data_IF_518197184773
#
_entry.id   IF_518197184773
#
_cell.length_a   1.000
_cell.length_b   1.000
_cell.length_c   1.000
_cell.angle_alpha   90.00
_cell.angle_beta   90.00
_cell.angle_gamma   90.00
#
_symmetry.space_group_name_H-M   'P 1'
#
loop_
_entity.id
_entity.type
_entity.pdbx_description
1 polymer ?
#
# COMPACT_ATOMS: atom_id res chain seq x y z
N UNK A 1 -0.48 54.59 -37.03
CA UNK A 1 0.75 55.03 -35.90
C UNK A 1 0.05 55.89 -34.79
N UNK A 2 0.07 55.45 -33.29
CA UNK A 2 -0.09 56.75 -32.43
C UNK A 2 -1.62 57.12 -32.66
N UNK A 3 -2.08 56.56 -31.07
CA UNK A 3 -1.91 55.99 -30.06
C UNK A 3 -2.61 56.61 -28.90
N UNK A 4 -3.78 56.52 -28.15
CA UNK A 4 -4.41 56.47 -27.43
C UNK A 4 -4.04 58.34 -26.30
N UNK A 5 -5.18 59.19 -25.99
CA UNK A 5 -5.50 59.41 -24.59
C UNK A 5 -6.84 59.70 -24.24
N UNK A 6 -7.60 59.33 -23.81
CA UNK A 6 -8.83 59.14 -22.87
C UNK A 6 -8.95 59.00 -21.38
N UNK A 7 -9.07 60.46 -20.95
CA UNK A 7 -9.92 60.71 -19.69
C UNK A 7 -10.06 59.62 -18.66
N UNK A 8 -9.53 60.33 -17.43
CA UNK A 8 -9.95 60.15 -16.21
C UNK A 8 -11.48 59.42 -15.80
N UNK A 9 -11.80 58.51 -15.07
CA UNK A 9 -12.73 58.20 -14.02
C UNK A 9 -12.07 57.04 -13.30
N UNK A 10 -12.20 57.32 -11.76
CA UNK A 10 -12.06 56.97 -10.99
C UNK A 10 -13.28 55.75 -10.20
N UNK A 11 -13.28 54.59 -10.10
CA UNK A 11 -14.42 53.69 -9.51
C UNK A 11 -13.39 52.80 -8.24
N UNK A 12 -14.11 53.22 -7.42
CA UNK A 12 -13.97 51.84 -6.34
C UNK A 12 -15.07 51.16 -5.96
N UNK A 13 -14.01 49.86 -5.90
CA UNK A 13 -14.39 48.54 -5.91
C UNK A 13 -13.92 47.53 -4.16
N UNK A 14 -14.91 47.80 -3.45
CA UNK A 14 -14.55 46.95 -2.37
C UNK A 14 -14.03 45.20 -2.90
N UNK A 15 -13.31 44.17 -2.04
CA UNK A 15 -13.31 43.20 -2.68
C UNK A 15 -12.78 42.36 -1.27
N UNK A 16 -14.21 42.55 -0.30
CA UNK A 16 -14.29 41.40 0.63
C UNK A 16 -13.08 40.57 0.97
N UNK A 17 -12.75 40.25 2.08
CA UNK A 17 -12.14 39.47 2.73
C UNK A 17 -13.00 37.83 2.85
N UNK A 18 -13.14 37.16 2.25
CA UNK A 18 -13.60 36.07 2.29
C UNK A 18 -13.15 34.73 1.54
N UNK A 19 -12.65 33.93 3.62
CA UNK A 19 -12.52 32.86 2.60
C UNK A 19 -12.48 31.77 1.61
N UNK A 20 -11.28 31.36 1.06
CA UNK A 20 -10.71 30.34 0.45
C UNK A 20 -11.38 29.19 0.78
N UNK A 21 -12.38 27.96 0.16
CA UNK A 21 -12.51 26.55 0.46
C UNK A 21 -11.08 26.05 0.50
N UNK A 22 -11.25 25.67 1.81
CA UNK A 22 -9.67 24.85 1.80
C UNK A 22 -10.24 24.00 1.24
N UNK A 23 -9.97 23.39 -0.46
CA UNK A 23 -10.08 22.14 -1.25
C UNK A 23 -8.96 20.88 -0.82
N UNK A 24 -9.10 20.77 -0.14
CA UNK A 24 -8.43 19.07 0.74
C UNK A 24 -7.87 18.57 -0.62
N UNK A 25 -6.98 19.22 -1.31
CA UNK A 25 -6.07 17.77 -2.22
C UNK A 25 -5.94 17.05 -1.84
N UNK A 26 -6.88 15.87 -1.99
CA UNK A 26 -6.32 14.25 -1.70
C UNK A 26 -5.01 14.23 -2.78
N UNK A 27 -4.04 14.29 -1.82
CA UNK A 27 -3.19 14.09 -2.45
C UNK A 27 -2.86 12.38 -3.06
N UNK A 28 -2.66 12.74 -4.63
CA UNK A 28 -2.83 11.62 -5.51
C UNK A 28 -2.14 10.18 -4.83
N UNK A 29 -2.69 9.05 -4.28
CA UNK A 29 -2.04 7.80 -4.26
C UNK A 29 -0.97 7.28 -5.24
N UNK A 30 -0.41 8.14 -6.22
CA UNK A 30 0.13 7.28 -7.35
C UNK A 30 1.72 7.58 -7.62
N UNK A 31 2.53 8.03 -6.34
CA UNK A 31 4.19 8.37 -6.23
C UNK A 31 4.76 6.81 -5.69
N UNK A 32 4.36 6.16 -4.82
CA UNK A 32 5.17 5.06 -4.03
C UNK A 32 3.58 3.73 -3.65
N UNK A 33 3.84 3.60 -4.80
CA UNK A 33 2.99 1.78 -4.83
C UNK A 33 4.19 1.18 -5.39
N UNK A 34 4.42 -0.63 -5.00
CA UNK A 34 4.95 -1.36 -5.75
C UNK A 34 4.59 -1.95 -7.43
N UNK A 35 2.74 -1.70 -7.34
CA UNK A 35 2.12 -2.20 -8.21
C UNK A 35 2.46 -2.25 -9.87
N UNK A 36 3.07 -0.54 -9.92
CA UNK A 36 3.08 -0.51 -11.47
C UNK A 36 4.50 -1.54 -11.61
N UNK A 37 5.26 -1.73 -10.75
CA UNK A 37 6.45 -2.16 -11.04
C UNK A 37 6.36 -3.57 -11.40
N UNK A 38 5.88 -4.25 -10.62
CA UNK A 38 5.58 -5.92 -10.50
C UNK A 38 4.67 -6.13 -11.82
N UNK A 39 3.70 -5.23 -12.31
CA UNK A 39 3.04 -5.39 -13.16
C UNK A 39 3.86 -5.35 -14.85
N UNK A 40 5.07 -4.42 -14.60
CA UNK A 40 5.83 -4.18 -15.14
C UNK A 40 6.82 -5.48 -15.47
N UNK A 41 7.07 -5.87 -14.31
CA UNK A 41 7.83 -6.99 -13.97
C UNK A 41 7.61 -8.21 -15.20
N UNK A 42 6.23 -8.84 -14.80
CA UNK A 42 5.15 -9.70 -15.55
C UNK A 42 5.16 -9.67 -17.16
N UNK A 43 5.28 -8.19 -17.29
CA UNK A 43 4.57 -8.24 -18.77
C UNK A 43 5.88 -8.51 -19.72
N UNK A 44 7.35 -7.67 -18.65
CA UNK A 44 8.94 -7.94 -19.59
C UNK A 44 8.93 -9.64 -19.57
N UNK A 45 8.60 -10.07 -18.84
CA UNK A 45 8.48 -11.41 -18.39
C UNK A 45 7.76 -12.52 -19.65
N UNK A 46 6.61 -12.30 -20.10
CA UNK A 46 5.80 -12.49 -21.03
C UNK A 46 6.26 -12.34 -22.45
N UNK A 47 6.70 -10.56 -22.58
CA UNK A 47 7.69 -10.55 -23.78
C UNK A 47 9.37 -11.31 -23.87
N UNK A 48 9.21 -12.19 -22.82
CA UNK A 48 10.83 -12.57 -23.33
C UNK A 48 11.72 -11.71 -22.78
N UNK A 49 11.64 -10.50 -22.38
CA UNK A 49 12.37 -9.07 -21.88
C UNK A 49 12.98 -9.66 -20.83
N UNK A 50 13.85 -11.02 -20.31
CA UNK A 50 14.14 -10.94 -19.01
C UNK A 50 15.34 -10.29 -18.16
N UNK A 51 15.90 -9.24 -18.84
CA UNK A 51 16.32 -8.71 -18.57
C UNK A 51 15.96 -7.48 -17.88
N UNK A 52 14.76 -6.88 -18.29
CA UNK A 52 14.09 -6.09 -18.41
C UNK A 52 13.24 -6.59 -16.96
N UNK A 53 12.71 -7.32 -16.99
CA UNK A 53 11.73 -7.89 -15.71
C UNK A 53 12.63 -8.12 -14.74
N UNK A 54 13.79 -8.64 -14.95
CA UNK A 54 14.96 -9.14 -13.57
C UNK A 54 15.22 -7.45 -12.77
N UNK A 55 15.48 -6.68 -14.04
CA UNK A 55 15.50 -4.64 -13.43
C UNK A 55 14.33 -4.32 -12.76
N UNK A 56 13.09 -4.47 -13.08
CA UNK A 56 11.80 -4.37 -12.71
C UNK A 56 11.57 -5.03 -11.34
N UNK A 57 11.82 -6.15 -11.06
CA UNK A 57 11.64 -7.29 -9.75
C UNK A 57 12.84 -6.32 -8.66
N UNK A 58 14.02 -6.17 -9.24
CA UNK A 58 15.24 -5.25 -8.12
C UNK A 58 14.76 -3.85 -8.11
N UNK A 59 13.63 -2.95 -8.78
CA UNK A 59 13.53 -2.31 -8.23
C UNK A 59 12.27 -2.37 -7.36
N UNK A 60 11.46 -3.69 -7.80
CA UNK A 60 10.59 -3.97 -6.05
C UNK A 60 11.22 -4.60 -4.96
N UNK A 61 12.13 -5.11 -4.80
CA UNK A 61 13.38 -5.18 -3.91
C UNK A 61 13.26 -3.82 -3.08
N UNK A 62 14.53 -2.91 -3.95
CA UNK A 62 14.31 -1.82 -3.49
C UNK A 62 13.68 -1.25 -2.81
N UNK A 63 12.49 -0.77 -3.14
CA UNK A 63 11.19 -0.65 -2.54
C UNK A 63 10.94 -0.97 -1.16
N UNK A 64 10.73 -2.57 -1.18
CA UNK A 64 11.12 -3.23 -0.17
C UNK A 64 11.79 -2.86 1.40
N UNK A 65 13.23 -2.88 0.60
CA UNK A 65 14.21 -2.57 1.92
C UNK A 65 14.02 -0.90 2.24
N UNK A 66 13.65 0.23 0.94
CA UNK A 66 13.26 1.32 1.56
C UNK A 66 11.80 1.18 2.73
N UNK A 67 11.12 0.27 2.49
CA UNK A 67 9.89 0.41 3.35
C UNK A 67 10.05 -0.58 5.11
N UNK A 68 11.63 -1.29 4.96
CA UNK A 68 11.76 -1.49 6.07
C UNK A 68 12.46 -0.96 7.16
N UNK A 69 13.43 -0.13 5.86
CA UNK A 69 14.81 1.40 6.50
C UNK A 69 13.00 2.43 7.35
N UNK A 70 11.78 2.55 7.19
CA UNK A 70 10.96 3.06 8.20
C UNK A 70 9.83 2.45 8.76
N UNK A 71 10.15 0.79 8.85
CA UNK A 71 9.49 0.15 9.78
C UNK A 71 9.96 0.10 10.79
N UNK A 72 9.19 -0.43 12.26
CA UNK A 72 9.95 -0.77 13.42
C UNK A 72 9.89 -2.07 13.32
N UNK A 73 10.90 -2.38 14.28
CA UNK A 73 11.39 -3.49 14.57
C UNK A 73 10.79 -4.60 14.08
N UNK A 74 9.83 -4.94 15.07
CA UNK A 74 8.96 -5.94 14.30
C UNK A 74 8.42 -5.94 12.69
N UNK A 75 8.09 -4.78 11.69
CA UNK A 75 7.72 -4.79 10.38
C UNK A 75 8.76 -5.05 9.86
N UNK A 76 9.88 -4.46 10.27
CA UNK A 76 11.65 -4.36 9.03
C UNK A 76 11.24 -5.68 8.94
N UNK A 77 11.53 -7.42 9.48
CA UNK A 77 12.34 -8.78 9.29
C UNK A 77 11.68 -8.94 7.53
N UNK A 78 9.73 -8.96 8.00
CA UNK A 78 9.16 -9.12 7.06
C UNK A 78 9.31 -8.94 5.75
N UNK A 79 9.45 -7.42 5.99
CA UNK A 79 10.00 -6.67 4.46
C UNK A 79 11.38 -6.69 3.66
N UNK A 80 12.67 -6.98 5.26
CA UNK A 80 14.19 -7.38 4.78
C UNK A 80 13.86 -8.67 4.10
N UNK A 81 12.96 -9.61 4.54
CA UNK A 81 13.05 -11.12 4.01
C UNK A 81 12.45 -11.40 2.57
N UNK A 82 11.48 -10.26 2.71
CA UNK A 82 11.08 -10.11 0.98
C UNK A 82 11.51 -9.23 -0.05
N UNK A 83 12.44 -8.33 0.20
CA UNK A 83 13.58 -7.37 -0.10
C UNK A 83 14.39 -8.77 -1.05
N UNK A 84 15.18 -9.53 -0.39
CA UNK A 84 16.22 -10.89 -0.29
C UNK A 84 14.99 -11.70 -1.27
N UNK A 85 14.40 -11.59 -1.41
CA UNK A 85 13.49 -13.01 -1.95
C UNK A 85 12.94 -12.10 -3.07
N UNK A 86 12.92 -10.88 -3.41
CA UNK A 86 13.13 -10.67 -4.87
C UNK A 86 14.17 -9.98 -5.35
N UNK A 87 15.42 -9.68 -5.20
CA UNK A 87 16.52 -10.13 -5.17
C UNK A 87 17.12 -11.13 -5.93
N UNK A 88 16.78 -12.33 -5.11
CA UNK A 88 17.00 -13.69 -5.63
C UNK A 88 16.57 -13.72 -6.98
N UNK A 89 15.27 -13.79 -6.96
CA UNK A 89 13.86 -13.92 -8.12
C UNK A 89 14.69 -13.02 -9.23
N UNK A 90 14.84 -11.83 -9.25
CA UNK A 90 15.47 -11.36 -10.41
C UNK A 90 16.33 -11.74 -11.06
N UNK A 91 17.33 -12.02 -10.11
CA UNK A 91 18.78 -13.21 -10.77
C UNK A 91 18.32 -14.18 -11.31
N UNK A 92 17.57 -14.99 -10.76
CA UNK A 92 16.70 -16.26 -11.41
C UNK A 92 16.36 -16.14 -12.63
N UNK A 93 15.58 -14.72 -12.77
CA UNK A 93 14.77 -14.58 -13.73
C UNK A 93 16.21 -14.19 -15.10
N UNK A 94 16.81 -13.15 -14.69
CA UNK A 94 17.83 -12.99 -15.57
C UNK A 94 18.72 -14.09 -15.94
N UNK A 95 18.37 -14.86 -15.78
CA UNK A 95 19.56 -16.33 -15.88
C UNK A 95 18.73 -17.17 -16.52
N UNK A 96 17.31 -16.95 -16.49
CA UNK A 96 16.29 -18.12 -17.36
C UNK A 96 16.20 -19.11 -16.45
N UNK A 97 16.34 -18.79 -15.29
CA UNK A 97 15.93 -19.95 -13.97
C UNK A 97 14.71 -20.20 -13.43
N UNK A 98 13.70 -18.99 -13.86
CA UNK A 98 12.46 -18.77 -13.64
C UNK A 98 11.47 -19.80 -14.69
N UNK A 99 11.26 -21.23 -14.81
CA UNK A 99 10.24 -21.83 -15.85
C UNK A 99 8.62 -21.12 -15.73
N UNK A 100 8.52 -20.64 -15.01
CA UNK A 100 6.64 -20.47 -14.57
C UNK A 100 6.72 -19.07 -14.07
N UNK A 101 5.77 -18.34 -14.91
CA UNK A 101 5.22 -17.09 -14.01
C UNK A 101 4.49 -17.15 -13.03
N UNK A 102 3.83 -18.58 -12.32
CA UNK A 102 3.44 -18.41 -11.32
C UNK A 102 4.09 -18.06 -10.22
N UNK A 103 5.48 -18.90 -10.04
CA UNK A 103 7.04 -18.57 -9.01
C UNK A 103 7.07 -17.16 -8.64
N UNK A 104 6.81 -16.01 -10.04
CA UNK A 104 6.87 -14.89 -9.88
C UNK A 104 5.80 -14.21 -9.32
N UNK A 105 4.79 -14.48 -9.52
CA UNK A 105 4.09 -13.58 -8.98
C UNK A 105 3.34 -13.95 -7.51
N UNK A 106 3.62 -15.58 -7.06
CA UNK A 106 3.78 -15.99 -5.64
C UNK A 106 4.64 -15.52 -5.09
N UNK A 107 5.97 -14.75 -5.24
CA UNK A 107 6.93 -13.79 -4.87
C UNK A 107 6.20 -12.58 -4.51
N UNK A 108 6.04 -12.03 -5.61
CA UNK A 108 4.84 -10.63 -5.70
C UNK A 108 3.92 -10.74 -4.48
N UNK A 109 2.83 -11.60 -4.44
CA UNK A 109 1.69 -12.46 -3.49
C UNK A 109 2.63 -12.23 -2.21
N UNK A 110 3.65 -12.65 -1.90
CA UNK A 110 4.56 -12.43 -0.54
C UNK A 110 5.23 -11.11 0.08
N UNK A 111 5.57 -10.21 -0.92
CA UNK A 111 5.53 -8.83 -1.11
C UNK A 111 4.56 -8.03 -0.23
N UNK A 112 3.62 -8.46 -1.44
CA UNK A 112 2.57 -7.25 -0.59
C UNK A 112 2.06 -7.77 1.16
N UNK A 113 2.35 -9.47 1.35
CA UNK A 113 1.98 -9.76 2.13
C UNK A 113 2.46 -9.16 3.38
N UNK A 114 3.99 -9.22 3.45
CA UNK A 114 4.64 -8.60 4.03
C UNK A 114 4.42 -6.60 3.92
N UNK A 115 4.16 -5.95 3.03
CA UNK A 115 3.34 -4.88 3.45
C UNK A 115 2.17 -4.93 4.41
N UNK A 116 1.57 -6.02 4.00
CA UNK A 116 0.10 -5.96 5.25
C UNK A 116 0.45 -5.99 6.44
N UNK A 117 1.50 -7.01 6.46
CA UNK A 117 2.05 -7.42 8.25
C UNK A 117 2.78 -6.17 8.65
N UNK A 118 3.31 -5.23 7.95
CA UNK A 118 3.91 -3.76 8.17
C UNK A 118 2.88 -2.79 8.86
N UNK A 119 1.89 -2.78 7.69
CA UNK A 119 0.74 -1.75 7.94
C UNK A 119 -0.05 -1.87 8.93
N UNK A 120 -0.26 -3.64 9.66
CA UNK A 120 -1.23 -3.83 10.84
C UNK A 120 -0.41 -3.82 11.70
N UNK A 121 0.89 -3.95 11.85
CA UNK A 121 1.91 -3.50 13.17
C UNK A 121 1.35 -1.71 13.28
N UNK A 122 1.64 -1.09 12.46
CA UNK A 122 1.84 0.41 11.97
C UNK A 122 0.29 0.76 13.09
N UNK A 123 -0.90 0.00 12.62
CA UNK A 123 -2.14 0.14 13.03
C UNK A 123 -2.05 0.15 14.47
N UNK A 124 -1.71 -0.96 14.96
CA UNK A 124 -1.49 -1.67 15.95
C UNK A 124 -0.56 -0.61 16.91
N UNK A 125 0.12 -0.24 16.76
CA UNK A 125 1.30 1.00 17.41
C UNK A 125 0.36 2.11 17.74
N UNK A 126 -0.19 2.90 16.45
CA UNK A 126 -0.85 4.25 16.42
C UNK A 126 -1.77 4.05 17.23
N UNK A 127 -2.86 2.59 17.56
CA UNK A 127 -3.73 2.64 18.21
C UNK A 127 -3.08 2.66 19.71
N UNK A 128 -2.34 2.11 19.78
CA UNK A 128 -1.38 1.77 21.44
C UNK A 128 -1.26 3.72 21.88
N UNK A 129 -0.73 4.59 20.92
CA UNK A 129 -0.28 5.43 20.81
C UNK A 129 -1.68 6.35 20.89
N UNK A 130 -2.93 6.22 20.99
CA UNK A 130 -3.85 7.24 20.93
C UNK A 130 -4.13 7.47 19.48
N UNK A 131 -3.24 7.24 18.43
CA UNK A 131 -3.53 7.91 17.15
C UNK A 131 -4.52 7.44 16.03
N UNK A 132 -5.98 7.54 16.46
CA UNK A 132 -6.97 6.77 15.81
C UNK A 132 -7.11 6.79 14.67
N UNK A 133 -6.62 8.26 13.71
CA UNK A 133 -6.86 8.74 12.47
C UNK A 133 -5.68 7.65 11.85
N UNK A 134 -4.14 7.75 12.31
CA UNK A 134 -3.34 7.31 11.65
C UNK A 134 -3.13 5.48 12.01
N UNK A 135 -4.37 5.00 13.30
CA UNK A 135 -4.62 3.58 12.90
C UNK A 135 -5.27 2.84 12.11
N UNK A 136 -6.43 3.58 11.82
CA UNK A 136 -7.47 4.08 10.97
C UNK A 136 -6.56 3.63 9.23
N UNK A 137 -5.95 4.43 9.30
CA UNK A 137 -5.12 4.96 7.62
C UNK A 137 -4.37 3.34 7.73
N UNK A 138 -3.56 3.36 8.62
CA UNK A 138 -2.71 1.76 8.37
C UNK A 138 -3.37 0.69 8.84
N UNK A 139 -4.73 0.47 8.71
CA UNK A 139 -5.86 -0.66 8.69
C UNK A 139 -6.27 -0.86 7.60
N UNK A 140 -6.82 0.68 6.76
CA UNK A 140 -6.63 0.07 5.35
C UNK A 140 -5.82 -0.19 4.57
N UNK A 141 -4.66 0.81 4.52
CA UNK A 141 -3.48 -0.05 4.12
C UNK A 141 -3.26 -1.75 4.42
N UNK A 142 -3.16 -2.26 5.33
CA UNK A 142 -2.88 -3.60 5.86
C UNK A 142 -3.87 -4.21 4.95
N UNK A 143 -5.15 -4.03 5.06
CA UNK A 143 -6.38 -4.87 4.16
C UNK A 143 -6.18 -4.59 2.32
N UNK A 144 -5.70 -3.02 2.08
CA UNK A 144 -5.37 -3.52 0.70
C UNK A 144 -4.17 -4.29 0.22
N UNK A 145 -3.26 -4.56 0.71
CA UNK A 145 -1.92 -5.11 0.51
C UNK A 145 -2.43 -6.46 0.44
N UNK A 146 -3.04 -7.00 1.73
CA UNK A 146 -3.95 -8.64 1.96
C UNK A 146 -4.37 -8.65 0.37
N UNK A 147 -5.46 -7.63 -0.01
CA UNK A 147 -6.20 -8.06 -0.84
C UNK A 147 -5.11 -8.06 -2.22
N UNK A 148 -4.15 -7.25 -2.34
CA UNK A 148 -3.01 -8.03 -3.34
C UNK A 148 -2.57 -8.75 -3.65
N UNK A 149 -1.62 -9.07 -2.27
CA UNK A 149 -1.40 -10.62 -2.11
C UNK A 149 -2.34 -11.65 -2.80
N UNK A 150 -3.38 -11.71 -2.15
CA UNK A 150 -4.18 -12.94 -2.48
C UNK A 150 -4.41 -12.89 -3.95
N UNK A 151 -4.67 -10.97 -4.95
CA UNK A 151 -4.83 -11.09 -6.49
C UNK A 151 -4.04 -11.86 -6.78
N UNK A 152 -2.42 -11.57 -6.56
CA UNK A 152 -0.64 -12.41 -6.96
C UNK A 152 -0.83 -13.36 -6.74
N UNK A 153 -1.62 -14.19 -5.95
CA UNK A 153 -0.96 -15.79 -5.59
C UNK A 153 -2.27 -16.03 -6.31
N UNK A 154 -2.76 -15.43 -7.34
CA UNK A 154 -4.19 -16.38 -8.21
C UNK A 154 -5.36 -16.92 -7.02
N UNK A 155 -5.24 -16.70 -5.87
CA UNK A 155 -6.41 -17.01 -4.64
C UNK A 155 -7.20 -16.22 -4.63
N UNK A 156 -8.91 -17.03 -4.79
CA UNK A 156 -10.02 -16.38 -4.48
C UNK A 156 -10.01 -15.91 -2.90
N UNK A 157 -10.28 -15.10 -2.28
CA UNK A 157 -10.15 -14.53 -0.46
C UNK A 157 -11.83 -15.13 -0.50
N UNK A 158 -11.80 -15.99 0.80
CA UNK A 158 -12.83 -16.73 1.19
C UNK A 158 -13.75 -15.88 1.80
N UNK A 159 -15.04 -16.38 1.84
CA UNK A 159 -15.69 -15.87 2.62
C UNK A 159 -15.87 -14.97 3.81
N UNK A 160 -15.33 -16.08 4.71
CA UNK A 160 -14.81 -15.75 6.01
C UNK A 160 -13.87 -14.63 6.31
N UNK A 161 -12.49 -14.57 5.74
CA UNK A 161 -12.01 -13.64 5.15
C UNK A 161 -12.62 -11.93 4.71
N UNK A 162 -13.40 -12.19 3.66
CA UNK A 162 -13.48 -10.87 2.91
C UNK A 162 -14.47 -10.28 4.11
N UNK A 163 -15.74 -11.27 5.13
CA UNK A 163 -16.24 -10.67 6.08
C UNK A 163 -15.24 -9.80 7.34
N UNK A 164 -14.45 -10.20 7.71
CA UNK A 164 -13.08 -9.79 8.51
C UNK A 164 -12.86 -8.57 8.36
N UNK A 165 -12.50 -8.25 6.45
CA UNK A 165 -11.76 -7.56 5.84
C UNK A 165 -12.92 -6.17 5.75
N UNK A 166 -13.95 -6.42 5.41
CA UNK A 166 -15.15 -5.73 5.42
C UNK A 166 -15.10 -5.08 6.76
N UNK A 167 -15.03 -5.69 7.81
CA UNK A 167 -15.64 -5.22 9.49
C UNK A 167 -14.28 -4.14 9.68
N UNK A 168 -13.22 -4.46 9.28
CA UNK A 168 -11.39 -3.87 9.25
C UNK A 168 -12.13 -2.19 8.25
N UNK A 169 -12.48 -2.62 7.29
CA UNK A 169 -12.70 -1.26 6.69
C UNK A 169 -13.73 -0.65 7.29
N UNK A 170 -14.72 -1.02 7.69
CA UNK A 170 -15.66 -0.35 8.69
C UNK A 170 -14.81 0.19 10.06
N UNK A 171 -14.44 -0.32 10.65
CA UNK A 171 -13.31 0.28 11.84
C UNK A 171 -12.38 1.35 11.04
N UNK A 172 -11.48 1.41 10.31
CA UNK A 172 -10.76 2.03 10.00
C UNK A 172 -11.24 2.98 9.45
N UNK A 173 -12.62 3.13 8.31
CA UNK A 173 -13.11 4.76 8.26
C UNK A 173 -13.91 5.54 9.76
N UNK A 174 -14.05 4.70 10.84
CA UNK A 174 -14.41 5.19 11.64
C UNK A 174 -13.38 6.01 12.33
N UNK A 175 -12.33 5.22 12.74
CA UNK A 175 -11.05 5.84 13.25
C UNK A 175 -10.51 7.02 12.67
N UNK A 176 -10.50 6.47 11.26
CA UNK A 176 -10.15 8.10 10.24
C UNK A 176 -11.16 9.23 10.71
N UNK A 177 -12.22 8.72 11.19
CA UNK A 177 -13.42 9.98 11.12
C UNK A 177 -13.59 10.64 12.79
N UNK A 178 -12.49 9.99 13.16
CA UNK A 178 -12.84 10.28 14.63
C UNK A 178 -14.06 10.20 15.89
N UNK A 179 -14.80 8.93 15.10
CA UNK A 179 -15.72 8.67 15.61
C UNK A 179 -16.15 7.84 17.30
N UNK A 180 -17.21 8.04 17.50
CA UNK A 180 -16.89 7.47 18.82
C UNK A 180 -16.82 5.90 19.03
N UNK A 181 -15.72 5.29 19.38
CA UNK A 181 -15.59 3.81 19.36
C UNK A 181 -15.81 3.13 20.97
N UNK A 182 -15.87 2.33 20.36
CA UNK A 182 -15.48 0.96 22.13
C UNK A 182 -14.12 0.58 21.87
N UNK A 183 -13.51 0.75 22.66
CA UNK A 183 -11.74 0.81 22.62
C UNK A 183 -11.92 -1.12 22.59
N UNK A 184 -12.21 -1.93 23.34
CA UNK A 184 -12.38 -3.13 22.93
C UNK A 184 -13.01 -3.92 21.56
N UNK A 185 -13.95 -3.21 20.95
CA UNK A 185 -14.05 -3.37 19.43
C UNK A 185 -13.24 -2.96 18.98
N UNK A 186 -12.28 -1.84 18.65
CA UNK A 186 -11.20 -1.63 18.22
C UNK A 186 -10.27 -2.52 18.38
N UNK A 187 -9.86 -3.00 19.55
CA UNK A 187 -8.75 -4.00 19.65
C UNK A 187 -9.25 -5.37 19.29
N UNK A 188 -11.02 -5.61 19.14
CA UNK A 188 -10.59 -6.82 18.31
C UNK A 188 -10.92 -7.26 17.05
N UNK A 189 -10.98 -5.90 16.18
CA UNK A 189 -10.84 -5.72 14.62
C UNK A 189 -9.33 -5.91 13.80
N UNK A 190 -8.66 -5.12 15.02
CA UNK A 190 -7.21 -5.14 14.95
C UNK A 190 -6.74 -6.90 15.08
N UNK A 191 -7.45 -7.51 15.79
CA UNK A 191 -6.76 -8.49 16.39
C UNK A 191 -7.28 -9.73 15.23
N UNK A 192 -8.56 -9.83 14.89
CA UNK A 192 -9.37 -10.43 13.72
C UNK A 192 -8.39 -10.30 12.57
N UNK A 193 -8.16 -8.88 11.78
CA UNK A 193 -7.53 -8.75 10.28
C UNK A 193 -5.84 -8.98 10.85
N UNK A 194 -5.15 -8.90 11.85
CA UNK A 194 -4.03 -10.05 11.99
C UNK A 194 -4.22 -11.36 11.96
N UNK A 195 -4.93 -12.22 12.08
CA UNK A 195 -5.09 -13.19 11.82
C UNK A 195 -5.24 -13.83 10.65
N UNK A 196 -6.20 -12.89 10.27
CA UNK A 196 -5.95 -13.26 8.80
C UNK A 196 -5.06 -13.11 7.94
N UNK A 197 -4.22 -12.21 8.15
CA UNK A 197 -3.25 -11.67 7.63
C UNK A 197 -2.07 -12.84 8.16
N UNK A 198 -2.06 -13.02 9.06
CA UNK A 198 -1.08 -14.45 9.54
C UNK A 198 -1.68 -15.60 8.68
N UNK A 199 -2.66 -16.12 8.74
CA UNK A 199 -3.63 -17.35 8.06
C UNK A 199 -2.91 -17.21 7.03
N UNK A 200 -3.19 -16.11 5.95
CA UNK A 200 -3.01 -16.12 4.85
C UNK A 200 -1.06 -16.59 4.24
N UNK A 201 -0.40 -15.50 4.87
CA UNK A 201 1.18 -16.12 5.49
C UNK A 201 1.74 -17.05 5.41
N UNK A 202 0.87 -18.39 5.75
CA UNK A 202 1.19 -19.64 6.15
C UNK A 202 1.10 -20.23 4.64
N UNK A 203 -0.42 -19.83 4.26
CA UNK A 203 -0.61 -20.55 3.04
C UNK A 203 0.20 -20.32 1.76
N UNK A 204 0.52 -19.36 1.66
CA UNK A 204 1.35 -18.76 0.83
C UNK A 204 3.24 -18.74 0.65
N UNK A 205 3.59 -19.07 2.07
CA UNK A 205 5.01 -19.57 2.25
C UNK A 205 5.71 -20.43 1.64
N UNK A 206 6.78 -20.25 1.36
CA UNK A 206 7.99 -20.98 -0.05
C UNK A 206 7.88 -22.36 0.55
N UNK A 207 7.73 -23.20 -0.56
CA UNK A 207 7.55 -24.43 0.05
C UNK A 207 9.07 -25.00 -0.43
#
# INVERSE_FOLDING_TARGET
MHGLNRIVVTALVLIMAGMLPLTAIAEPESKSSIEPIFQQAKRDYLQEKLNSSALQIKKGAAYMESQAQKASAKGKEALTASSKELEKLADDVKKGAVTSGKRMEESFARAYHALAVDAHIKSTESWTKKEAAKAGAALDSANKNLEKSFTWAGQKVEKSTQDVMKKSDEISLKLQKKGNLIAEDVANRLKDAGNEIEKFGKKISPR
#
